data_IF_392359897062
#
_entry.id   IF_392359897062
#
_cell.length_a   1.000
_cell.length_b   1.000
_cell.length_c   1.000
_cell.angle_alpha   90.00
_cell.angle_beta   90.00
_cell.angle_gamma   90.00
#
_symmetry.space_group_name_H-M   'P 1'
#
loop_
_entity.id
_entity.type
_entity.pdbx_description
1 polymer ?
#
# COMPACT_ATOMS: atom_id res chain seq x y z
N UNK A 1 -60.61 8.53 -7.59
CA UNK A 1 -59.21 9.05 -7.35
C UNK A 1 -57.99 8.42 -6.86
N UNK A 2 -57.32 7.35 -7.69
CA UNK A 2 -55.99 6.68 -7.03
C UNK A 2 -54.96 7.08 -6.64
N UNK A 3 -54.57 7.49 -5.84
CA UNK A 3 -53.12 7.93 -5.49
C UNK A 3 -52.40 6.28 -5.22
N UNK A 4 -52.20 6.16 -6.61
CA UNK A 4 -50.94 5.22 -6.22
C UNK A 4 -49.44 6.07 -5.68
N UNK A 5 -49.35 5.61 -4.64
CA UNK A 5 -48.43 5.57 -3.80
C UNK A 5 -46.96 5.00 -4.91
N UNK A 6 -46.17 6.23 -4.99
CA UNK A 6 -45.14 5.78 -6.15
C UNK A 6 -43.79 5.07 -5.00
N UNK A 7 -44.06 3.90 -5.09
CA UNK A 7 -42.75 2.84 -4.11
C UNK A 7 -41.73 3.55 -5.08
N UNK A 8 -40.94 4.83 -4.06
CA UNK A 8 -39.30 5.08 -4.54
C UNK A 8 -38.35 3.64 -4.03
N UNK A 9 -38.04 2.95 -5.44
CA UNK A 9 -37.32 1.93 -4.69
C UNK A 9 -35.86 2.69 -4.50
N UNK A 10 -35.72 1.98 -3.36
CA UNK A 10 -34.53 2.19 -2.66
C UNK A 10 -33.32 1.97 -3.87
N UNK A 11 -32.29 2.93 -3.37
CA UNK A 11 -30.95 2.95 -4.14
C UNK A 11 -30.36 0.95 -4.13
N UNK A 12 -30.28 0.48 -5.02
CA UNK A 12 -29.91 -0.69 -4.45
C UNK A 12 -28.18 -0.75 -4.97
N UNK A 13 -27.49 0.02 -5.42
CA UNK A 13 -26.32 0.38 -5.01
C UNK A 13 -25.44 1.84 -5.12
N UNK A 14 -24.67 2.29 -4.96
CA UNK A 14 -23.80 3.60 -5.21
C UNK A 14 -23.90 3.96 -6.14
N UNK A 15 -24.35 5.05 -7.04
CA UNK A 15 -24.00 5.74 -8.16
C UNK A 15 -22.60 5.73 -8.95
N UNK A 16 -22.52 5.04 -9.92
CA UNK A 16 -20.85 4.98 -10.71
C UNK A 16 -20.22 5.91 -10.41
N UNK A 17 -21.00 7.42 -11.04
CA UNK A 17 -20.12 8.62 -11.07
C UNK A 17 -19.85 9.10 -9.75
N UNK A 18 -20.41 9.10 -8.63
CA UNK A 18 -20.16 9.34 -7.55
C UNK A 18 -18.57 8.63 -6.82
N UNK A 19 -18.91 6.88 -7.44
CA UNK A 19 -17.67 6.15 -6.70
C UNK A 19 -16.02 6.45 -7.74
N UNK A 20 -16.40 6.53 -8.93
CA UNK A 20 -15.47 7.29 -10.19
C UNK A 20 -14.71 8.14 -9.00
N UNK A 21 -15.61 9.54 -9.07
CA UNK A 21 -15.29 10.95 -8.74
C UNK A 21 -14.29 10.56 -7.46
N UNK A 22 -15.04 9.92 -5.93
CA UNK A 22 -14.32 9.70 -5.20
C UNK A 22 -12.94 8.90 -5.41
N UNK A 23 -12.66 7.94 -5.98
CA UNK A 23 -11.89 7.31 -6.49
C UNK A 23 -10.20 8.23 -6.97
N UNK A 24 -11.16 9.38 -8.07
CA UNK A 24 -10.53 10.37 -8.51
C UNK A 24 -9.75 11.56 -7.44
N UNK A 25 -10.37 11.85 -6.80
CA UNK A 25 -10.48 13.11 -5.50
C UNK A 25 -8.92 12.73 -4.84
N UNK A 26 -9.17 11.17 -4.30
CA UNK A 26 -8.53 10.27 -3.68
C UNK A 26 -6.90 10.20 -4.20
N UNK A 27 -6.77 10.09 -5.26
CA UNK A 27 -5.73 10.04 -6.51
C UNK A 27 -4.93 11.13 -6.53
N UNK A 28 -5.98 12.44 -7.26
CA UNK A 28 -5.70 13.46 -7.08
C UNK A 28 -5.05 14.11 -5.34
N UNK A 29 -5.51 14.22 -4.82
CA UNK A 29 -5.16 14.77 -3.18
C UNK A 29 -5.97 15.89 -3.08
N UNK A 30 -7.36 15.54 -3.90
CA UNK A 30 -8.31 16.79 -3.36
C UNK A 30 -9.26 16.34 -1.95
N UNK A 31 -8.33 16.90 -0.97
CA UNK A 31 -9.34 16.40 0.45
C UNK A 31 -10.29 17.19 0.70
N UNK A 32 -10.99 18.25 -0.51
CA UNK A 32 -12.18 18.95 0.46
C UNK A 32 -12.93 17.75 -0.60
N UNK A 33 -12.92 17.45 -2.00
CA UNK A 33 -13.93 16.94 -2.66
C UNK A 33 -13.77 15.40 -2.17
N UNK A 34 -12.70 14.68 -1.40
CA UNK A 34 -12.90 13.56 -0.73
C UNK A 34 -13.74 13.85 0.28
N UNK A 35 -13.82 15.11 1.32
CA UNK A 35 -14.60 15.08 2.80
C UNK A 35 -16.18 15.18 1.89
N UNK A 36 -16.68 16.07 0.97
CA UNK A 36 -17.88 16.27 0.02
C UNK A 36 -18.37 14.80 -0.16
N UNK A 37 -17.46 14.15 -0.64
CA UNK A 37 -17.92 12.95 -1.64
C UNK A 37 -18.31 11.24 -0.52
N UNK A 38 -17.28 11.81 0.55
CA UNK A 38 -17.05 10.45 1.73
C UNK A 38 -18.91 10.65 2.53
N UNK A 39 -18.88 11.95 2.95
CA UNK A 39 -20.38 12.47 3.78
C UNK A 39 -21.61 11.61 2.40
N UNK A 40 -21.56 12.37 1.71
CA UNK A 40 -22.01 11.85 0.46
C UNK A 40 -22.95 10.54 0.34
N UNK A 41 -21.46 9.61 0.45
CA UNK A 41 -21.32 7.89 0.00
C UNK A 41 -22.09 7.60 1.59
N UNK A 42 -21.55 8.09 2.64
CA UNK A 42 -22.09 7.42 3.76
C UNK A 42 -23.85 7.98 4.47
N UNK A 43 -24.40 8.63 3.48
CA UNK A 43 -25.72 9.08 3.80
C UNK A 43 -26.37 8.00 2.72
N UNK A 44 -25.83 7.81 1.98
CA UNK A 44 -26.27 6.97 0.53
C UNK A 44 -26.36 5.65 1.80
N UNK A 45 -25.08 5.10 1.65
CA UNK A 45 -25.15 3.71 2.38
C UNK A 45 -26.02 3.58 3.64
N UNK A 46 -26.27 4.20 4.24
CA UNK A 46 -26.36 4.00 5.70
C UNK A 46 -27.77 3.92 5.15
N UNK A 47 -28.42 4.86 4.46
CA UNK A 47 -29.93 4.63 4.49
C UNK A 47 -30.38 3.43 3.00
N UNK A 48 -29.56 3.10 2.22
CA UNK A 48 -29.43 1.92 1.48
C UNK A 48 -29.28 0.95 2.16
N UNK A 49 -28.29 0.58 3.40
CA UNK A 49 -27.79 -0.74 3.90
C UNK A 49 -26.22 -1.43 2.68
N UNK A 50 -25.62 -0.39 2.70
CA UNK A 50 -25.05 -0.98 1.61
C UNK A 50 -23.13 -0.38 2.54
N UNK A 51 -22.28 -1.44 1.92
CA UNK A 51 -20.51 -1.48 2.99
C UNK A 51 -19.81 -0.53 1.66
N UNK A 52 -19.45 0.21 2.39
CA UNK A 52 -18.18 1.15 1.29
C UNK A 52 -16.90 0.47 1.67
N UNK A 53 -16.69 -0.53 2.46
CA UNK A 53 -15.49 -1.12 3.14
C UNK A 53 -14.20 -1.12 1.65
N UNK A 54 -15.22 -1.79 0.89
CA UNK A 54 -14.00 -1.91 -0.55
C UNK A 54 -14.02 -0.67 -1.53
N UNK A 55 -14.52 0.67 -0.99
CA UNK A 55 -14.37 0.92 -2.24
C UNK A 55 -13.15 2.75 -0.91
N UNK A 56 -13.28 2.42 -0.03
CA UNK A 56 -12.50 2.77 0.96
C UNK A 56 -11.28 2.87 1.03
N UNK A 57 -10.92 1.36 0.85
CA UNK A 57 -9.93 0.51 0.76
C UNK A 57 -9.01 0.55 -0.25
N UNK A 58 -9.93 1.24 -1.39
CA UNK A 58 -9.19 1.39 -3.09
C UNK A 58 -9.07 2.72 -3.13
N UNK A 59 -9.76 3.66 -2.32
CA UNK A 59 -9.36 4.98 -2.61
C UNK A 59 -7.91 5.07 -1.46
N UNK A 60 -8.01 4.40 -0.37
CA UNK A 60 -6.90 4.16 0.52
C UNK A 60 -5.27 3.88 -0.04
N UNK A 61 -5.27 2.95 -0.96
CA UNK A 61 -4.51 2.60 -1.96
C UNK A 61 -4.62 3.42 -2.98
N UNK A 62 -5.23 4.20 -3.93
CA UNK A 62 -5.00 5.06 -4.57
C UNK A 62 -3.96 6.23 -4.26
N UNK A 63 -4.30 6.64 -2.61
CA UNK A 63 -4.02 7.54 -2.64
C UNK A 63 -2.81 7.33 -1.89
N UNK A 64 -2.16 6.23 -1.06
CA UNK A 64 -1.16 5.51 -0.80
C UNK A 64 -0.01 5.60 -2.12
N UNK A 65 -0.37 5.32 -3.31
CA UNK A 65 0.28 4.93 -4.82
C UNK A 65 0.71 6.44 -4.85
N UNK A 66 -0.06 7.61 -4.91
CA UNK A 66 0.21 8.85 -5.68
C UNK A 66 0.80 9.49 -4.63
N UNK A 67 0.98 8.70 -3.58
CA UNK A 67 1.87 9.83 -2.39
C UNK A 67 0.94 11.39 -1.64
N UNK A 68 -0.38 10.56 -1.39
CA UNK A 68 -1.06 11.37 -0.57
C UNK A 68 -1.29 11.22 1.06
N UNK A 69 -0.66 11.25 1.92
CA UNK A 69 -0.21 10.73 2.99
C UNK A 69 -1.72 11.39 4.03
N UNK A 70 -2.19 13.22 3.23
CA UNK A 70 -3.49 14.01 3.89
C UNK A 70 -4.55 12.71 3.54
N UNK A 71 -4.63 12.48 2.31
CA UNK A 71 -5.82 11.85 1.87
C UNK A 71 -6.00 10.44 2.81
N UNK A 72 -4.77 9.72 3.29
CA UNK A 72 -4.95 8.48 3.61
C UNK A 72 -5.17 8.90 5.25
N UNK A 73 -4.55 10.12 5.77
CA UNK A 73 -5.01 10.47 7.18
C UNK A 73 -6.57 10.66 7.17
N UNK A 74 -7.31 11.33 6.32
CA UNK A 74 -8.43 11.24 6.54
C UNK A 74 -9.13 10.16 6.32
N UNK A 75 -8.71 9.33 5.65
CA UNK A 75 -9.80 8.15 5.33
C UNK A 75 -9.45 6.96 6.52
N UNK A 76 -8.31 6.95 6.82
CA UNK A 76 -7.79 6.18 8.51
C UNK A 76 -8.99 7.15 9.40
N UNK A 77 -8.99 8.46 9.86
CA UNK A 77 -10.14 9.06 10.64
C UNK A 77 -11.38 8.74 10.11
N UNK A 78 -11.93 8.46 9.12
CA UNK A 78 -13.27 8.68 8.92
C UNK A 78 -13.52 6.77 9.16
N UNK A 79 -12.98 5.97 9.07
CA UNK A 79 -12.97 4.72 9.38
C UNK A 79 -11.63 3.62 9.33
N UNK A 80 -11.35 3.69 10.84
CA UNK A 80 -10.18 3.25 11.45
C UNK A 80 -10.02 1.60 10.86
N UNK A 81 -11.35 1.41 11.55
CA UNK A 81 -11.26 -0.07 11.41
C UNK A 81 -11.55 -0.57 10.24
N UNK A 82 -11.77 0.03 9.33
CA UNK A 82 -12.13 -0.67 7.90
C UNK A 82 -10.58 -0.82 7.07
N UNK A 83 -10.00 0.30 7.19
CA UNK A 83 -8.15 0.38 7.13
C UNK A 83 -7.52 -0.23 7.69
N UNK A 84 -7.19 -0.85 8.95
CA UNK A 84 -6.83 -1.84 9.78
C UNK A 84 -6.94 -3.02 9.79
N UNK A 85 -8.06 -3.56 9.24
CA UNK A 85 -8.94 -4.96 9.09
C UNK A 85 -9.30 -5.36 7.82
N UNK A 86 -9.72 -4.56 6.85
CA UNK A 86 -10.63 -4.69 5.57
C UNK A 86 -9.68 -5.46 5.09
N UNK A 87 -9.90 -6.43 4.21
CA UNK A 87 -9.28 -7.46 3.28
C UNK A 87 -10.02 -7.10 2.21
N UNK A 88 -9.19 -6.74 0.76
CA UNK A 88 -9.10 -6.49 -0.45
C UNK A 88 -9.77 -7.98 -0.92
N UNK A 89 -11.48 -7.95 -1.18
CA UNK A 89 -12.06 -8.96 -1.70
C UNK A 89 -12.63 -8.14 -3.12
N UNK A 90 -12.90 -7.91 -3.62
CA UNK A 90 -13.51 -7.14 -5.18
C UNK A 90 -12.20 -7.11 -5.60
N UNK A 91 -12.40 -7.74 -6.82
CA UNK A 91 -11.76 -7.94 -8.19
C UNK A 91 -11.55 -6.44 -9.01
N UNK A 92 -12.79 -5.86 -8.56
CA UNK A 92 -13.07 -4.68 -9.59
C UNK A 92 -12.45 -3.01 -8.89
N UNK A 93 -11.73 -3.39 -7.30
CA UNK A 93 -11.09 -2.38 -6.76
C UNK A 93 -10.10 -3.02 -6.72
N UNK A 94 -9.78 -4.35 -6.75
CA UNK A 94 -8.38 -5.04 -6.81
C UNK A 94 -8.02 -6.31 -7.48
N UNK A 95 -8.01 -5.44 -8.71
CA UNK A 95 -7.33 -6.77 -9.86
C UNK A 95 -6.03 -7.04 -9.62
N UNK A 96 -5.83 -8.64 -9.93
CA UNK A 96 -5.20 -9.40 -9.93
C UNK A 96 -3.19 -9.22 -10.40
N UNK A 97 -3.74 -8.72 -11.21
CA UNK A 97 -2.37 -8.31 -12.39
C UNK A 97 -1.23 -7.17 -11.35
N UNK A 98 -1.91 -6.74 -10.19
CA UNK A 98 -0.82 -6.15 -9.46
C UNK A 98 0.24 -6.99 -8.92
N UNK A 99 0.14 -7.95 -8.75
CA UNK A 99 0.56 -9.29 -7.77
C UNK A 99 1.66 -10.14 -8.46
N UNK A 100 1.52 -9.84 -9.69
CA UNK A 100 1.97 -11.07 -11.15
C UNK A 100 3.86 -10.52 -10.86
N UNK A 101 4.22 -9.95 -10.29
CA UNK A 101 5.84 -9.43 -10.75
C UNK A 101 6.69 -9.31 -9.55
N UNK A 102 7.05 -10.71 -9.76
CA UNK A 102 8.59 -10.97 -8.37
C UNK A 102 8.39 -12.26 -7.48
N UNK A 103 9.27 -12.42 -6.68
CA UNK A 103 9.20 -13.00 -5.75
C UNK A 103 7.62 -12.63 -5.19
N UNK A 104 6.48 -12.21 -5.51
CA UNK A 104 5.17 -11.40 -5.27
C UNK A 104 4.15 -12.58 -5.49
N UNK A 105 4.23 -13.90 -6.84
CA UNK A 105 4.04 -14.83 -7.54
C UNK A 105 2.94 -15.63 -6.22
N UNK A 106 3.57 -15.61 -5.72
CA UNK A 106 2.55 -16.67 -4.05
C UNK A 106 1.45 -15.46 -3.06
N UNK A 107 1.41 -14.46 -3.25
CA UNK A 107 0.65 -13.37 -3.06
C UNK A 107 -1.16 -13.56 -2.86
N UNK A 108 -1.77 -14.15 -2.46
CA UNK A 108 -2.96 -15.00 -2.48
C UNK A 108 -3.78 -13.37 -2.37
N UNK A 109 -5.29 -13.23 -2.77
CA UNK A 109 -6.28 -12.70 -2.76
C UNK A 109 -6.72 -12.07 -1.13
N UNK A 110 -5.65 -11.70 -0.10
CA UNK A 110 -6.26 -12.46 1.41
C UNK A 110 -5.27 -10.88 1.64
N UNK A 111 -5.04 -9.71 1.09
CA UNK A 111 -4.52 -8.93 1.53
C UNK A 111 -5.14 -7.87 2.56
N UNK A 112 -4.96 -7.08 3.26
CA UNK A 112 -5.45 -5.97 4.47
C UNK A 112 -5.44 -4.99 3.32
N UNK A 113 -5.78 -3.99 3.47
CA UNK A 113 -6.32 -2.53 2.51
C UNK A 113 -4.77 -1.98 2.52
N UNK A 114 -4.63 -1.70 3.83
CA UNK A 114 -3.33 -0.90 4.54
C UNK A 114 -1.83 -1.45 3.58
N UNK A 115 -1.92 -3.19 3.47
CA UNK A 115 -1.05 -4.23 2.83
C UNK A 115 -0.32 -3.89 1.40
N UNK A 116 -1.94 -3.64 1.06
CA UNK A 116 -2.12 -3.60 -0.55
C UNK A 116 -1.80 -2.10 -1.18
N UNK A 117 -2.13 -1.05 -0.21
CA UNK A 117 -1.66 0.24 -0.34
C UNK A 117 0.12 0.23 -0.25
N UNK A 118 0.53 -0.22 0.66
CA UNK A 118 1.85 -0.29 1.57
C UNK A 118 2.66 -0.59 0.03
N UNK A 119 2.53 -2.06 -0.57
CA UNK A 119 2.62 -2.82 -2.19
C UNK A 119 2.87 -1.37 -3.35
N UNK A 120 1.56 -0.59 -3.14
CA UNK A 120 1.60 0.00 -4.44
C UNK A 120 2.23 1.41 -4.50
N UNK A 121 2.06 1.91 -3.10
CA UNK A 121 3.07 3.25 -2.71
C UNK A 121 4.48 2.63 -3.24
N UNK A 122 5.34 1.36 -2.44
CA UNK A 122 6.37 1.05 -3.03
C UNK A 122 6.61 1.18 -4.41
N UNK A 123 5.66 0.36 -5.09
CA UNK A 123 6.18 0.41 -6.68
C UNK A 123 6.00 1.52 -7.21
N UNK A 124 4.90 2.62 -6.81
CA UNK A 124 5.77 3.60 -7.32
C UNK A 124 6.30 5.15 -6.52
N UNK A 125 7.33 4.26 -5.55
CA UNK A 125 8.12 5.16 -4.82
C UNK A 125 7.65 6.27 -4.37
N UNK A 126 6.84 5.81 -3.56
CA UNK A 126 5.63 7.08 -2.92
C UNK A 126 6.20 7.01 -1.35
N UNK A 127 7.77 7.83 -0.85
CA UNK A 127 8.09 7.54 -0.01
C UNK A 127 7.29 7.87 1.27
N UNK A 128 6.70 8.83 1.26
CA UNK A 128 5.87 9.76 2.53
C UNK A 128 4.70 8.40 2.64
N UNK A 129 3.98 8.03 1.74
CA UNK A 129 2.87 7.33 1.94
C UNK A 129 3.07 5.79 3.14
N UNK A 130 4.23 5.85 2.24
CA UNK A 130 5.40 4.27 3.05
C UNK A 130 5.85 4.92 4.39
N UNK A 131 6.03 5.58 4.29
CA UNK A 131 6.60 6.16 5.75
C UNK A 131 5.47 7.06 6.93
N UNK A 132 4.39 6.88 6.17
CA UNK A 132 3.07 6.86 6.77
C UNK A 132 2.46 5.64 7.44
N UNK A 133 2.51 4.61 6.24
CA UNK A 133 2.10 2.97 6.62
C UNK A 133 2.75 2.38 7.77
N UNK A 134 4.24 2.70 7.74
CA UNK A 134 5.49 1.78 8.22
C UNK A 134 5.49 2.82 9.94
N UNK A 135 5.55 3.83 9.86
CA UNK A 135 6.27 4.87 11.13
C UNK A 135 5.35 5.64 11.74
N UNK A 136 4.47 5.86 11.13
CA UNK A 136 3.24 7.44 11.60
C UNK A 136 2.24 6.23 12.53
N UNK A 137 1.56 5.67 11.75
CA UNK A 137 0.57 4.95 11.72
C UNK A 137 1.05 3.07 12.31
N UNK A 138 2.27 2.95 11.65
CA UNK A 138 2.38 1.32 12.15
C UNK A 138 1.34 0.58 11.34
N UNK A 139 0.59 0.41 10.43
CA UNK A 139 -0.38 -0.25 10.28
C UNK A 139 -0.11 -1.86 9.63
N UNK A 140 0.89 -2.25 9.38
CA UNK A 140 1.43 -3.26 8.96
C UNK A 140 1.84 -4.06 9.98
N UNK A 141 0.97 -5.90 9.83
CA UNK A 141 1.47 -6.98 10.56
C UNK A 141 3.36 -7.28 10.13
N UNK A 142 4.08 -7.88 10.44
CA UNK A 142 5.38 -8.21 10.77
C UNK A 142 5.28 -9.09 9.38
N UNK A 143 5.06 -10.11 8.53
CA UNK A 143 4.44 -10.82 7.54
C UNK A 143 4.52 -9.97 6.26
N UNK A 144 3.81 -8.49 6.47
CA UNK A 144 3.88 -7.88 5.76
C UNK A 144 4.48 -6.97 4.98
N UNK A 145 5.28 -6.53 6.56
CA UNK A 145 6.55 -5.78 6.42
C UNK A 145 7.50 -6.47 5.68
N UNK A 146 8.13 -7.75 6.13
CA UNK A 146 9.02 -8.80 5.30
C UNK A 146 8.58 -8.48 3.75
N UNK A 147 7.18 -8.76 3.35
CA UNK A 147 7.24 -8.92 2.56
C UNK A 147 7.65 -7.61 1.67
N UNK A 148 7.15 -6.75 2.04
CA UNK A 148 7.25 -5.43 0.99
C UNK A 148 8.86 -4.70 1.15
N UNK A 149 9.30 -5.49 2.12
CA UNK A 149 10.53 -5.23 2.33
C UNK A 149 11.68 -5.97 1.64
N UNK A 150 11.39 -7.05 0.93
CA UNK A 150 11.56 -7.94 0.14
C UNK A 150 11.23 -7.43 -1.58
N UNK A 151 10.64 -6.82 -1.83
CA UNK A 151 10.06 -5.90 -3.03
C UNK A 151 10.84 -4.99 -3.10
N UNK A 152 11.13 -3.92 -1.99
CA UNK A 152 11.75 -2.72 -2.10
C UNK A 152 13.51 -2.61 -2.05
N UNK A 153 13.78 -4.03 -1.75
CA UNK A 153 15.36 -4.68 -1.85
C UNK A 153 15.42 -5.18 -3.20
N UNK A 154 14.69 -6.16 -3.71
CA UNK A 154 14.69 -6.68 -5.01
C UNK A 154 14.28 -5.14 -6.29
N UNK A 155 13.58 -4.20 -5.94
CA UNK A 155 14.11 -3.35 -6.73
C UNK A 155 15.25 -2.23 -6.29
N UNK A 156 15.18 -2.09 -5.38
CA UNK A 156 16.91 -1.17 -5.29
C UNK A 156 18.24 -2.09 -5.57
N UNK A 157 17.99 -3.59 -5.72
CA UNK A 157 19.18 -4.43 -6.45
C UNK A 157 18.98 -4.11 -8.13
N UNK A 158 17.95 -4.35 -8.47
CA UNK A 158 17.35 -4.33 -9.76
C UNK A 158 18.17 -3.45 -10.32
N UNK A 159 19.72 -3.80 -11.16
CA UNK A 159 20.16 -3.26 -12.24
C UNK A 159 20.01 -3.31 -13.11
N UNK A 160 19.69 -2.36 -13.88
CA UNK A 160 19.02 -2.41 -15.68
C UNK A 160 21.02 -2.37 -16.11
N UNK A 161 21.01 -3.27 -17.11
CA UNK A 161 22.22 -3.33 -17.97
C UNK A 161 22.01 -1.65 -18.18
N UNK A 162 23.27 -0.93 -18.45
CA UNK A 162 23.36 -0.02 -18.56
C UNK A 162 22.25 1.24 -18.70
N UNK A 163 22.24 2.19 -16.74
CA UNK A 163 21.58 3.47 -17.56
C UNK A 163 20.62 3.87 -16.23
N UNK A 164 20.39 3.28 -15.41
CA UNK A 164 19.65 3.60 -14.32
C UNK A 164 20.06 2.99 -12.74
N UNK A 165 21.19 3.49 -12.46
CA UNK A 165 21.71 3.91 -10.70
C UNK A 165 20.55 4.86 -10.25
N UNK A 166 20.03 6.10 -10.94
CA UNK A 166 18.69 6.60 -10.46
C UNK A 166 17.66 5.57 -9.76
N UNK A 167 17.13 4.74 -10.23
CA UNK A 167 16.30 3.29 -10.10
C UNK A 167 16.67 3.20 -8.60
N UNK A 168 17.82 2.45 -8.56
CA UNK A 168 18.61 1.87 -7.33
C UNK A 168 18.66 2.73 -6.12
N UNK A 169 18.92 4.36 -6.23
CA UNK A 169 19.03 4.95 -5.44
C UNK A 169 17.80 5.41 -4.84
N UNK A 170 16.34 5.25 -5.71
CA UNK A 170 15.50 5.80 -5.23
C UNK A 170 14.98 5.15 -4.37
N UNK A 171 15.48 3.80 -3.93
CA UNK A 171 14.23 2.75 -3.13
C UNK A 171 15.18 2.41 -1.65
N UNK A 172 16.64 3.03 -1.89
CA UNK A 172 17.45 3.01 -0.58
C UNK A 172 16.61 4.30 0.64
N UNK A 173 16.12 4.93 0.36
CA UNK A 173 15.21 5.83 1.68
C UNK A 173 14.20 4.75 2.53
N UNK A 174 13.35 4.19 1.48
CA UNK A 174 12.55 3.30 1.66
C UNK A 174 13.27 2.20 2.50
N UNK A 175 14.07 1.23 1.73
CA UNK A 175 15.06 -0.05 2.42
C UNK A 175 15.31 0.44 4.23
N UNK A 176 16.10 1.56 3.91
CA UNK A 176 16.76 2.09 5.56
C UNK A 176 15.73 2.18 6.45
N UNK A 177 14.53 3.13 6.06
CA UNK A 177 13.44 3.52 6.88
C UNK A 177 12.97 2.13 7.56
N UNK A 178 12.31 0.85 6.40
CA UNK A 178 11.67 0.18 6.85
C UNK A 178 12.79 -1.15 7.98
N UNK A 179 13.79 -1.17 7.35
CA UNK A 179 15.17 -1.87 8.10
C UNK A 179 15.85 -1.05 9.23
N UNK A 180 15.68 0.20 10.02
CA UNK A 180 15.72 0.82 11.08
C UNK A 180 14.65 0.90 12.23
N UNK A 181 13.07 0.79 11.81
CA UNK A 181 12.27 0.63 12.43
C UNK A 181 11.62 -0.75 12.81
N UNK A 182 12.07 -1.63 12.03
CA UNK A 182 11.66 -3.19 12.03
C UNK A 182 13.25 -4.32 11.65
N UNK A 183 14.00 -4.22 12.39
CA UNK A 183 15.50 -4.90 11.94
C UNK A 183 14.81 -6.69 11.47
N UNK A 184 13.69 -6.64 12.34
CA UNK A 184 13.64 -8.59 11.56
C UNK A 184 13.11 -8.48 10.24
N UNK A 185 12.67 -7.80 9.67
CA UNK A 185 12.60 -7.68 7.85
C UNK A 185 14.02 -7.97 7.35
N UNK A 186 14.97 -8.06 7.88
CA UNK A 186 16.31 -8.78 7.45
C UNK A 186 16.33 -10.53 7.53
N UNK A 187 15.28 -11.10 7.68
CA UNK A 187 14.83 -12.39 7.78
C UNK A 187 14.35 -12.74 6.57
N UNK A 188 13.54 -11.89 6.14
CA UNK A 188 13.03 -12.36 4.79
C UNK A 188 13.63 -12.48 3.47
N UNK A 189 14.77 -11.92 3.95
CA UNK A 189 16.42 -11.87 2.85
C UNK A 189 17.21 -13.45 3.33
N UNK A 190 16.63 -13.76 4.13
CA UNK A 190 17.63 -15.08 4.53
C UNK A 190 16.54 -16.40 3.61
N UNK A 191 15.74 -15.93 3.61
CA UNK A 191 14.62 -17.26 3.02
C UNK A 191 14.88 -17.06 1.54
N UNK A 192 15.03 -15.89 0.35
CA UNK A 192 15.14 -16.21 -1.00
C UNK A 192 16.32 -16.63 -1.33
N UNK A 193 17.72 -16.99 -0.13
CA UNK A 193 18.44 -18.03 -0.93
C UNK A 193 18.69 -19.39 -1.18
N UNK A 194 17.43 -20.12 -0.34
CA UNK A 194 17.43 -21.29 -0.68
C UNK A 194 16.61 -22.01 -2.11
N UNK A 195 17.23 -21.69 -2.94
CA UNK A 195 17.26 -22.49 -4.50
C UNK A 195 17.76 -22.76 -5.24
N UNK A 196 18.42 -24.11 -5.05
CA UNK A 196 19.57 -24.41 -6.10
C UNK A 196 19.26 -24.03 -7.63
N UNK A 197 20.51 -24.44 -8.27
CA UNK A 197 21.24 -23.54 -10.02
C UNK A 197 21.35 -22.09 -10.35
N UNK A 198 22.87 -21.55 -10.35
CA UNK A 198 23.08 -20.33 -11.26
C UNK A 198 22.91 -19.32 -10.32
N UNK A 199 24.64 -19.16 -10.06
CA UNK A 199 24.45 -17.83 -9.06
C UNK A 199 23.94 -16.65 -10.25
N UNK A 200 23.21 -15.61 -9.40
CA UNK A 200 22.95 -15.02 -9.52
C UNK A 200 23.33 -13.77 -8.93
N UNK A 201 24.34 -12.95 -10.03
CA UNK A 201 24.90 -11.86 -9.87
C UNK A 201 24.37 -10.86 -8.74
N UNK A 202 22.91 -10.80 -8.83
CA UNK A 202 22.36 -9.84 -7.79
C UNK A 202 22.91 -10.75 -6.60
N UNK A 203 22.59 -11.47 -6.11
CA UNK A 203 22.87 -11.82 -4.67
C UNK A 203 24.35 -11.61 -4.63
N UNK A 204 25.46 -10.61 -5.24
CA UNK A 204 26.53 -10.19 -4.78
C UNK A 204 26.24 -8.76 -4.45
N UNK A 205 24.93 -7.99 -5.27
CA UNK A 205 24.69 -7.10 -4.94
C UNK A 205 23.30 -6.78 -4.22
N UNK A 206 22.98 -7.89 -3.67
CA UNK A 206 21.72 -7.62 -2.65
C UNK A 206 22.96 -8.10 -1.12
N UNK A 207 24.09 -8.51 -1.53
CA UNK A 207 25.10 -9.08 0.15
C UNK A 207 25.70 -7.26 0.29
N UNK A 208 26.18 -6.75 -0.71
CA UNK A 208 26.68 -5.30 -0.63
C UNK A 208 25.97 -4.78 -0.22
N UNK A 209 24.47 -4.29 -0.63
CA UNK A 209 23.44 -3.89 -0.28
C UNK A 209 22.97 -3.64 1.37
N UNK A 210 22.76 -5.06 1.38
CA UNK A 210 22.92 -5.73 3.21
C UNK A 210 24.07 -5.33 4.09
N UNK A 211 24.88 -5.51 3.28
CA UNK A 211 26.20 -4.58 4.27
C UNK A 211 26.03 -3.53 3.69
N UNK A 212 25.77 -2.60 3.09
CA UNK A 212 25.59 -0.92 3.46
C UNK A 212 24.49 -0.37 4.48
N UNK A 213 23.59 -1.27 4.18
CA UNK A 213 22.23 -1.01 5.09
C UNK A 213 22.55 -1.34 6.46
N UNK A 214 23.15 -2.54 6.81
CA UNK A 214 23.72 -2.97 7.88
C UNK A 214 24.84 -1.91 8.59
N UNK A 215 25.92 -1.96 7.65
CA UNK A 215 26.80 -0.31 8.15
C UNK A 215 26.10 0.33 8.26
N UNK A 216 25.03 1.15 7.71
CA UNK A 216 24.07 2.39 8.16
C UNK A 216 23.30 2.28 9.46
N UNK A 217 23.10 1.22 9.37
CA UNK A 217 22.13 0.80 10.82
C UNK A 217 22.82 1.11 12.09
N UNK A 218 23.93 0.41 12.16
CA UNK A 218 25.35 0.48 12.67
C UNK A 218 25.82 1.59 13.32
N UNK A 219 26.13 2.76 12.31
CA UNK A 219 26.69 4.06 12.43
C UNK A 219 25.74 4.61 12.75
N UNK A 220 24.33 5.03 12.35
CA UNK A 220 22.87 5.60 12.94
C UNK A 220 22.48 5.41 14.09
N UNK A 221 23.13 3.82 14.69
CA UNK A 221 23.58 3.81 16.55
C UNK A 221 24.13 4.79 17.04
N UNK A 222 23.63 6.25 17.10
CA UNK A 222 24.60 6.65 18.17
C UNK A 222 23.75 5.89 19.61
N UNK A 223 24.82 5.88 20.48
CA UNK A 223 24.92 4.92 21.70
C UNK A 223 24.07 5.63 22.54
N UNK A 224 22.64 5.11 23.02
CA UNK A 224 21.85 5.60 24.01
C UNK A 224 22.06 5.49 25.09
N UNK A 225 22.65 7.34 25.00
CA UNK A 225 22.66 7.45 27.02
C UNK A 225 21.04 8.01 27.17
#
# INVERSE_FOLDING_TARGET
MNRQASVKRLPTDIDHDTKARFVQACADGDTHQCQELLLKLQGVAHSAGLHLDELLGHGFALAAKNNRPDIMSLLLTFRPSVIHHGVCHSLDCFPVQHLAHGATRNFGQTFRYAAHAAFLAAEANAFEAVRFLVHDHALLYDFELEKIFAFVMDKAVACPPEGSAVLATAYHPMATLLLRKYPFVLRALQSTSRGGEVPDPRIGHVETLKAALRYTYVLNRSPSQ
#
